data_IF_939708546341
#
_entry.id   IF_939708546341
#
_cell.length_a   1.000
_cell.length_b   1.000
_cell.length_c   1.000
_cell.angle_alpha   90.00
_cell.angle_beta   90.00
_cell.angle_gamma   90.00
#
_symmetry.space_group_name_H-M   'P 1'
#
loop_
_entity.id
_entity.type
_entity.pdbx_description
1 polymer ?
#
# COMPACT_ATOMS: atom_id res chain seq x y z
N UNK A 1 -0.52 20.78 9.80
CA UNK A 1 -0.04 19.66 10.28
C UNK A 1 0.72 19.18 9.11
N UNK A 2 1.77 18.16 9.68
CA UNK A 2 2.74 17.83 8.43
C UNK A 2 1.99 16.25 7.80
N UNK A 3 2.28 15.81 6.23
CA UNK A 3 2.06 14.96 5.26
C UNK A 3 2.53 13.41 6.57
N UNK A 4 2.22 12.72 6.83
CA UNK A 4 2.57 11.41 7.67
C UNK A 4 2.53 10.12 6.33
N UNK A 5 3.19 9.03 6.40
CA UNK A 5 3.11 7.54 6.12
C UNK A 5 3.16 6.79 7.21
N UNK A 6 1.93 6.25 7.94
CA UNK A 6 2.20 5.00 8.43
C UNK A 6 1.62 3.59 8.22
N UNK A 7 3.41 3.24 8.51
CA UNK A 7 3.20 2.16 7.56
C UNK A 7 3.00 0.93 8.71
N UNK A 8 1.50 0.29 7.91
CA UNK A 8 0.86 -0.94 9.07
C UNK A 8 1.49 -2.33 9.07
N UNK A 9 2.42 -2.47 7.33
CA UNK A 9 3.12 -3.97 6.71
C UNK A 9 3.87 -3.44 6.27
N UNK A 10 4.18 -4.37 5.94
CA UNK A 10 6.13 -4.32 5.56
C UNK A 10 6.51 -5.52 4.52
N UNK A 11 5.99 -6.70 4.91
CA UNK A 11 5.92 -7.77 4.61
C UNK A 11 5.50 -8.53 2.64
N UNK A 12 6.14 -9.40 2.30
CA UNK A 12 5.76 -9.89 1.19
C UNK A 12 4.40 -11.06 1.84
N UNK A 13 3.63 -11.70 0.80
CA UNK A 13 2.98 -12.80 0.82
C UNK A 13 2.99 -13.69 2.21
N UNK A 14 4.53 -14.51 2.23
CA UNK A 14 4.46 -15.35 3.39
C UNK A 14 5.24 -15.11 4.38
N UNK A 15 5.21 -13.56 4.76
CA UNK A 15 6.01 -13.25 6.02
C UNK A 15 5.17 -14.12 7.14
N UNK A 16 6.16 -13.92 8.47
CA UNK A 16 5.39 -14.37 9.17
C UNK A 16 5.67 -13.92 10.98
N UNK A 17 6.96 -12.86 10.62
CA UNK A 17 7.32 -12.10 11.91
C UNK A 17 7.15 -10.19 11.57
N UNK A 18 6.71 -9.78 10.43
CA UNK A 18 5.88 -8.98 10.35
C UNK A 18 4.84 -8.90 9.07
N UNK A 19 3.92 -7.66 9.63
CA UNK A 19 2.49 -7.92 8.58
C UNK A 19 2.44 -7.52 7.12
N UNK A 20 2.04 -7.98 6.29
CA UNK A 20 1.64 -7.67 4.65
C UNK A 20 1.86 -6.14 4.53
N UNK A 21 2.69 -5.71 3.75
CA UNK A 21 2.57 -4.33 3.06
C UNK A 21 1.33 -3.86 2.46
N UNK A 22 1.06 -2.35 3.62
CA UNK A 22 0.43 -2.00 4.12
C UNK A 22 0.31 -0.44 4.67
N UNK A 23 -0.50 0.68 4.37
CA UNK A 23 0.12 1.55 5.09
C UNK A 23 -1.18 2.78 5.16
N UNK A 24 -1.08 3.95 6.07
CA UNK A 24 -2.33 4.99 6.10
C UNK A 24 -1.25 6.62 5.47
N UNK A 25 -1.87 6.18 4.54
CA UNK A 25 -1.08 8.45 4.11
C UNK A 25 -1.93 9.31 4.27
N UNK A 26 -1.45 10.46 5.49
CA UNK A 26 -2.32 11.27 6.19
C UNK A 26 -1.35 12.18 5.88
N UNK A 27 -2.67 13.42 5.81
CA UNK A 27 -2.97 14.66 5.30
C UNK A 27 -3.89 15.73 6.02
N UNK A 28 -3.20 17.01 6.38
CA UNK A 28 -4.72 17.62 7.07
C UNK A 28 -6.28 17.86 7.09
N UNK A 29 -6.52 17.12 5.75
CA UNK A 29 -7.92 17.24 5.41
C UNK A 29 -8.29 15.83 5.44
N UNK A 30 -7.54 14.51 5.50
CA UNK A 30 -7.68 13.52 5.49
C UNK A 30 -6.78 12.54 5.66
N UNK A 31 -7.00 11.57 4.79
CA UNK A 31 -6.44 10.16 4.76
C UNK A 31 -6.41 9.01 3.86
N UNK A 32 -5.45 8.36 3.29
CA UNK A 32 -6.39 7.22 2.25
C UNK A 32 -5.43 5.43 3.20
N UNK A 33 -6.02 5.15 3.03
CA UNK A 33 -5.31 3.76 3.88
C UNK A 33 -5.36 2.56 2.00
N UNK A 34 -3.99 2.19 2.21
CA UNK A 34 -3.62 1.65 0.81
C UNK A 34 -2.96 -0.12 1.24
N UNK A 35 -4.51 -0.57 0.80
CA UNK A 35 -4.18 -2.31 1.44
C UNK A 35 -4.56 -2.58 2.38
N UNK A 36 -4.72 -4.19 3.03
CA UNK A 36 -5.37 -4.29 4.80
C UNK A 36 -4.50 -5.69 4.55
N UNK A 37 -3.58 -6.14 4.14
CA UNK A 37 -2.97 -7.25 3.91
C UNK A 37 -3.89 -8.71 4.61
N UNK A 38 -3.29 -9.68 4.66
CA UNK A 38 -3.49 -11.41 4.58
C UNK A 38 -4.97 -11.57 5.70
N UNK A 39 -5.24 -10.54 6.53
CA UNK A 39 -6.49 -11.32 7.52
C UNK A 39 -6.64 -10.36 8.32
N UNK A 40 -7.07 -10.21 9.34
CA UNK A 40 -7.45 -10.13 10.94
C UNK A 40 -6.23 -8.99 11.66
N UNK A 41 -4.89 -9.57 11.33
CA UNK A 41 -3.95 -8.56 11.90
C UNK A 41 -4.06 -7.46 11.42
N UNK A 42 -4.94 -6.59 10.00
CA UNK A 42 -4.95 -5.30 9.75
C UNK A 42 -5.67 -4.55 11.16
N UNK A 43 -7.10 -5.63 12.14
CA UNK A 43 -7.29 -4.83 13.12
C UNK A 43 -6.11 -4.33 14.31
N UNK A 44 -5.27 -5.14 14.45
CA UNK A 44 -4.22 -4.96 15.31
C UNK A 44 -3.52 -4.17 14.79
N UNK A 45 -2.87 -3.83 13.75
CA UNK A 45 -1.77 -3.33 13.48
C UNK A 45 -2.53 -1.63 13.08
N UNK A 46 -3.44 -1.29 12.99
CA UNK A 46 -4.58 -0.16 13.16
C UNK A 46 -4.41 0.15 14.76
N UNK A 47 -4.69 -0.86 15.77
CA UNK A 47 -4.93 -0.05 17.35
C UNK A 47 -3.58 0.02 17.77
N UNK A 48 -2.45 -1.01 17.58
CA UNK A 48 -0.91 -0.70 18.21
C UNK A 48 -0.52 1.12 16.92
N UNK A 49 -0.97 1.47 15.95
CA UNK A 49 -0.64 2.97 15.63
C UNK A 49 -1.79 3.47 15.84
N UNK A 50 -2.60 3.17 16.77
CA UNK A 50 -3.86 4.49 16.93
C UNK A 50 -4.31 4.35 16.11
N UNK A 51 -4.45 4.34 14.58
CA UNK A 51 -5.81 4.43 13.57
C UNK A 51 -6.67 4.05 14.03
N UNK A 52 -7.93 4.91 14.59
CA UNK A 52 -9.04 4.29 14.40
C UNK A 52 -10.28 4.24 13.34
N UNK A 53 -10.94 3.06 12.99
CA UNK A 53 -11.61 3.09 11.99
C UNK A 53 -12.74 4.16 11.64
N UNK A 54 -13.10 4.81 12.17
CA UNK A 54 -13.46 6.14 12.05
C UNK A 54 -12.71 7.16 11.35
N UNK A 55 -11.67 6.83 11.85
CA UNK A 55 -10.57 8.02 10.78
C UNK A 55 -10.47 7.44 8.94
N UNK A 56 -10.72 6.41 8.78
CA UNK A 56 -10.22 5.96 7.70
C UNK A 56 -11.90 5.96 6.72
N UNK A 57 -11.87 6.91 5.65
CA UNK A 57 -12.70 7.43 4.99
C UNK A 57 -13.03 6.94 3.77
N UNK A 58 -11.25 6.87 3.25
CA UNK A 58 -10.93 6.63 2.18
C UNK A 58 -9.84 4.99 2.23
N UNK A 59 -10.49 4.21 1.46
CA UNK A 59 -9.32 2.24 1.31
C UNK A 59 -9.50 2.66 -0.43
N UNK A 60 -7.83 2.23 -0.55
CA UNK A 60 -7.73 2.10 -2.39
C UNK A 60 -7.23 0.33 -1.53
N UNK A 61 -7.46 -0.47 -2.39
CA UNK A 61 -7.16 -1.79 -2.81
C UNK A 61 -6.43 -1.65 -4.16
N UNK A 62 -4.93 -2.41 -4.08
CA UNK A 62 -4.17 -2.85 -5.44
C UNK A 62 -4.91 -3.62 -6.10
N UNK A 63 -5.29 -4.74 -5.61
CA UNK A 63 -5.19 -6.11 -6.50
C UNK A 63 -5.59 -7.55 -5.41
N UNK A 64 -5.97 -8.64 -5.99
CA UNK A 64 -6.70 -9.31 -5.17
C UNK A 64 -5.79 -10.44 -4.85
N UNK A 65 -4.48 -10.35 -4.77
CA UNK A 65 -3.75 -11.24 -3.91
C UNK A 65 -4.37 -11.39 -2.56
N UNK A 66 -3.64 -12.32 -2.10
CA UNK A 66 -4.42 -12.82 -0.38
C UNK A 66 -4.13 -11.58 0.64
N UNK A 67 -2.45 -11.55 0.54
CA UNK A 67 -1.55 -10.48 1.20
C UNK A 67 -2.23 -8.74 0.83
N UNK A 68 -2.72 -8.88 0.05
CA UNK A 68 -3.62 -7.46 0.32
C UNK A 68 -5.25 -7.14 0.38
N UNK A 69 -6.03 -8.46 -0.14
CA UNK A 69 -7.35 -7.87 -0.39
C UNK A 69 -7.69 -8.74 1.25
N UNK A 70 -7.64 -9.81 1.80
CA UNK A 70 -7.81 -10.49 2.95
C UNK A 70 -8.55 -9.46 3.78
N UNK A 71 -7.48 -8.71 4.48
CA UNK A 71 -7.58 -7.80 5.78
C UNK A 71 -8.97 -7.04 5.12
N UNK A 72 -9.45 -6.27 4.03
CA UNK A 72 -10.53 -5.34 3.35
C UNK A 72 -11.76 -5.92 4.16
N UNK A 73 -11.64 -7.25 4.08
CA UNK A 73 -13.36 -8.23 4.81
C UNK A 73 -13.10 -7.52 6.69
N UNK A 74 -12.01 -7.50 7.15
CA UNK A 74 -12.28 -7.31 8.48
C UNK A 74 -12.32 -5.54 8.57
N UNK A 75 -11.72 -5.66 7.86
CA UNK A 75 -11.75 -3.53 7.67
C UNK A 75 -13.05 -2.89 7.79
N UNK A 76 -14.11 -4.09 6.75
CA UNK A 76 -15.18 -3.80 6.15
C UNK A 76 -16.39 -4.08 7.31
N UNK A 77 -16.20 -5.14 7.85
CA UNK A 77 -16.98 -5.10 9.29
C UNK A 77 -16.69 -4.66 10.27
N UNK A 78 -15.38 -4.00 10.22
CA UNK A 78 -15.16 -2.77 11.99
C UNK A 78 -15.76 -1.99 11.13
N UNK A 79 -15.18 -1.43 10.02
CA UNK A 79 -16.54 -0.12 9.60
C UNK A 79 -18.24 -0.07 9.87
N UNK A 80 -18.68 -1.62 9.07
CA UNK A 80 -19.96 -1.31 9.54
C UNK A 80 -20.40 -1.67 10.57
N UNK A 81 -19.62 -2.21 11.86
CA UNK A 81 -20.18 -2.41 12.93
C UNK A 81 -20.10 -0.85 14.05
N UNK A 82 -19.29 -0.21 13.63
CA UNK A 82 -18.69 1.19 14.10
C UNK A 82 -20.56 2.07 13.79
N UNK A 83 -20.37 2.06 12.52
CA UNK A 83 -21.84 3.18 11.61
C UNK A 83 -22.73 2.52 12.57
N UNK A 84 -23.06 1.21 12.44
CA UNK A 84 -24.48 0.16 13.57
C UNK A 84 -24.46 0.72 14.76
N UNK A 85 -23.00 1.20 15.60
CA UNK A 85 -23.04 1.67 16.69
C UNK A 85 -23.07 3.50 16.72
N UNK A 86 -22.82 3.76 15.53
CA UNK A 86 -22.98 5.54 15.37
C UNK A 86 -21.80 6.38 15.42
N UNK A 87 -21.04 5.80 16.10
CA UNK A 87 -19.27 6.09 16.10
C UNK A 87 -18.65 6.59 14.61
N UNK A 88 -19.22 5.89 13.85
CA UNK A 88 -18.38 5.95 12.34
C UNK A 88 -19.35 7.11 12.00
N UNK A 89 -19.00 8.10 11.68
CA UNK A 89 -19.59 9.52 10.84
C UNK A 89 -19.11 9.44 9.92
N UNK A 90 -20.06 9.74 8.13
CA UNK A 90 -19.66 9.85 6.88
C UNK A 90 -19.84 8.15 6.37
N UNK A 91 -19.05 8.05 5.55
CA UNK A 91 -19.05 6.96 4.39
C UNK A 91 -17.37 6.37 4.53
N UNK A 92 -16.98 5.26 4.07
CA UNK A 92 -16.17 4.17 3.76
C UNK A 92 -16.18 4.39 1.98
N UNK A 93 -14.97 5.14 1.55
CA UNK A 93 -14.89 4.75 0.33
C UNK A 93 -14.27 3.64 -0.13
N UNK A 94 -14.29 2.59 -0.63
CA UNK A 94 -13.13 1.81 -1.59
C UNK A 94 -12.86 2.37 -3.14
N UNK A 95 -11.84 2.42 -3.40
CA UNK A 95 -11.47 2.61 -4.76
C UNK A 95 -10.87 1.41 -5.13
N UNK A 96 -11.15 1.16 -6.06
CA UNK A 96 -10.56 -0.18 -6.96
C UNK A 96 -11.02 -0.72 -8.40
N UNK A 97 -10.01 -1.39 -8.81
CA UNK A 97 -10.64 -1.85 -10.53
C UNK A 97 -11.31 -2.35 -10.63
N UNK A 98 -12.40 -2.78 -11.14
CA UNK A 98 -13.96 -3.54 -11.11
C UNK A 98 -13.97 -4.52 -10.52
N UNK A 99 -12.83 -5.53 -11.54
CA UNK A 99 -13.06 -7.12 -10.91
C UNK A 99 -12.70 -6.98 -9.45
N UNK A 100 -11.62 -6.34 -8.77
CA UNK A 100 -11.17 -6.58 -7.65
C UNK A 100 -12.61 -5.69 -6.75
N UNK A 101 -13.48 -4.69 -7.16
CA UNK A 101 -14.52 -4.93 -6.83
C UNK A 101 -15.48 -6.01 -6.16
N UNK A 102 -15.47 -6.76 -7.59
CA UNK A 102 -16.24 -8.13 -7.48
C UNK A 102 -15.99 -8.84 -6.72
N UNK A 103 -14.61 -9.28 -6.19
CA UNK A 103 -14.18 -10.13 -5.30
C UNK A 103 -14.37 -9.92 -4.12
N UNK A 104 -13.90 -8.35 -4.10
CA UNK A 104 -14.43 -7.91 -2.43
C UNK A 104 -15.73 -8.22 -1.69
N UNK A 105 -16.83 -7.88 -2.83
CA UNK A 105 -17.99 -7.61 -2.51
C UNK A 105 -18.61 -9.53 -2.53
N UNK A 106 -18.03 -10.13 -3.45
CA UNK A 106 -17.71 -11.68 -3.07
C UNK A 106 -17.76 -11.97 -1.44
N UNK A 107 -16.06 -12.02 -1.69
CA UNK A 107 -16.05 -12.07 -0.06
C UNK A 107 -17.02 -11.48 0.99
N UNK A 108 -16.96 -10.30 1.18
CA UNK A 108 -18.22 -9.96 2.07
C UNK A 108 -19.23 -10.62 2.24
N UNK A 109 -20.14 -11.09 0.84
CA UNK A 109 -21.37 -11.78 1.06
C UNK A 109 -21.50 -12.86 1.64
N UNK A 110 -20.09 -13.86 1.13
CA UNK A 110 -20.20 -15.29 1.70
C UNK A 110 -19.91 -15.13 3.30
N UNK A 111 -19.07 -14.31 3.72
CA UNK A 111 -18.59 -14.21 4.60
C UNK A 111 -19.17 -13.57 5.94
N UNK A 112 -19.69 -12.22 5.57
CA UNK A 112 -20.42 -11.49 6.57
C UNK A 112 -21.50 -11.69 7.24
N UNK A 113 -22.44 -11.16 8.21
CA UNK A 113 -23.87 -11.27 8.09
C UNK A 113 -24.59 -10.15 7.50
N UNK A 114 -25.74 -10.65 7.06
CA UNK A 114 -26.33 -9.33 5.96
C UNK A 114 -26.12 -7.43 6.94
N UNK A 115 -26.32 -7.73 8.40
CA UNK A 115 -26.02 -6.56 8.63
C UNK A 115 -24.98 -5.69 8.38
N UNK A 116 -24.36 -6.28 8.08
CA UNK A 116 -22.75 -5.55 7.37
C UNK A 116 -22.70 -5.37 6.16
N UNK A 117 -23.32 -5.82 5.14
CA UNK A 117 -23.41 -5.47 3.42
C UNK A 117 -24.61 -4.60 3.56
N UNK A 118 -25.55 -4.36 4.35
CA UNK A 118 -26.76 -3.49 4.46
C UNK A 118 -26.29 -2.44 4.45
N UNK A 119 -25.27 -1.87 4.70
CA UNK A 119 -24.76 -0.42 4.17
C UNK A 119 -23.73 -0.64 2.97
N UNK A 120 -23.71 -1.83 1.75
CA UNK A 120 -23.20 -1.37 0.56
C UNK A 120 -23.80 -0.26 -0.32
N UNK A 121 -23.63 0.08 -0.69
CA UNK A 121 -24.12 1.87 -1.59
C UNK A 121 -24.42 2.49 -1.19
N UNK A 122 -24.99 2.79 0.37
CA UNK A 122 -25.32 3.56 0.98
C UNK A 122 -24.19 4.24 1.86
N UNK A 123 -23.22 3.62 2.62
CA UNK A 123 -22.50 4.42 3.50
C UNK A 123 -20.96 3.60 3.38
N UNK A 124 -20.61 2.66 2.92
CA UNK A 124 -20.17 1.78 2.25
C UNK A 124 -19.72 1.88 0.68
N UNK A 125 -18.87 2.93 0.47
CA UNK A 125 -19.23 3.08 -1.17
C UNK A 125 -17.81 2.37 -2.17
N UNK A 126 -18.40 1.43 -3.32
CA UNK A 126 -17.50 1.05 -3.91
C UNK A 126 -17.44 2.32 -5.31
N UNK A 127 -16.22 2.90 -5.61
CA UNK A 127 -15.77 3.32 -6.74
C UNK A 127 -15.04 3.47 -7.98
N UNK A 128 -15.32 2.48 -8.67
CA UNK A 128 -14.13 1.49 -9.55
C UNK A 128 -13.57 2.32 -10.02
N UNK A 129 -12.16 2.00 -10.85
CA UNK A 129 -11.18 3.38 -11.13
C UNK A 129 -10.85 2.61 -12.42
N UNK A 130 -10.24 3.55 -13.05
CA UNK A 130 -9.93 3.03 -14.48
C UNK A 130 -8.49 3.37 -14.76
N UNK A 131 -7.54 3.23 -15.37
CA UNK A 131 -6.35 3.89 -16.05
C UNK A 131 -6.02 4.90 -16.29
N UNK A 132 -5.25 5.50 -15.94
CA UNK A 132 -5.40 6.65 -16.13
C UNK A 132 -5.78 7.92 -15.22
N UNK A 133 -6.94 6.85 -14.88
CA UNK A 133 -7.99 8.47 -13.97
C UNK A 133 -7.58 8.63 -13.23
N UNK A 134 -7.90 10.13 -13.16
CA UNK A 134 -7.50 11.29 -12.06
C UNK A 134 -8.77 12.05 -10.87
N UNK A 135 -8.88 11.46 -9.48
CA UNK A 135 -9.86 12.05 -8.77
C UNK A 135 -8.72 12.12 -7.34
N UNK A 136 -9.50 13.62 -6.82
CA UNK A 136 -10.06 14.09 -5.96
C UNK A 136 -10.13 12.75 -4.80
N UNK A 137 -9.57 12.94 -3.63
CA UNK A 137 -9.61 12.05 -2.55
C UNK A 137 -9.22 13.23 -1.28
N UNK A 138 -9.98 13.91 -0.52
CA UNK A 138 -9.72 14.72 0.44
C UNK A 138 -9.09 15.90 0.29
N UNK A 139 -8.97 16.63 -0.96
CA UNK A 139 -8.64 17.73 -1.15
C UNK A 139 -7.21 17.37 -1.83
N UNK A 140 -6.60 16.21 -2.27
CA UNK A 140 -5.65 15.66 -3.01
C UNK A 140 -5.83 14.75 -4.20
N UNK A 141 -4.91 15.41 -5.27
CA UNK A 141 -5.30 14.83 -6.52
C UNK A 141 -4.76 13.43 -6.88
N UNK A 142 -4.97 12.45 -6.55
CA UNK A 142 -4.81 11.20 -7.27
C UNK A 142 -5.13 10.90 -8.69
N UNK A 143 -3.89 10.26 -9.19
CA UNK A 143 -3.65 9.54 -10.72
C UNK A 143 -3.34 8.26 -10.26
N UNK A 144 -4.69 7.57 -10.56
CA UNK A 144 -4.15 5.63 -10.68
C UNK A 144 -4.16 5.03 -12.26
N UNK A 145 -3.32 4.28 -11.96
CA UNK A 145 -2.49 3.52 -13.44
C UNK A 145 -2.33 1.78 -13.19
N UNK A 146 -2.61 1.23 -14.17
CA UNK A 146 -2.23 -0.06 -14.14
C UNK A 146 -1.12 -0.27 -14.92
N UNK A 147 -0.11 -1.29 -13.44
CA UNK A 147 0.84 -1.51 -13.15
C UNK A 147 1.26 -2.30 -14.82
N UNK A 148 0.75 -3.23 -15.49
CA UNK A 148 0.87 -3.92 -16.52
C UNK A 148 1.53 -5.91 -16.24
N UNK A 149 0.95 -5.61 -14.56
CA UNK A 149 1.47 -6.96 -13.96
C UNK A 149 0.74 -8.06 -14.86
N UNK A 150 1.62 -8.79 -15.51
CA UNK A 150 1.21 -10.29 -15.94
C UNK A 150 0.71 -11.35 -15.13
N UNK A 151 0.99 -11.49 -13.79
CA UNK A 151 0.09 -12.26 -12.67
C UNK A 151 -1.37 -12.04 -12.48
N UNK A 152 -1.28 -10.80 -12.27
CA UNK A 152 -3.12 -10.21 -12.09
C UNK A 152 -3.25 -8.66 -12.68
N UNK A 153 -4.25 -8.28 -12.86
CA UNK A 153 -4.40 -6.65 -12.73
C UNK A 153 -4.46 -6.25 -11.51
N UNK A 154 -3.44 -4.87 -11.62
CA UNK A 154 -2.73 -4.02 -10.07
C UNK A 154 -2.34 -2.72 -10.82
N UNK A 155 -3.37 -2.04 -9.71
CA UNK A 155 -3.19 -0.68 -9.69
C UNK A 155 -1.99 0.18 -9.06
N UNK A 156 -1.28 1.13 -9.12
CA UNK A 156 -0.70 1.75 -8.56
C UNK A 156 -1.70 3.74 -8.74
N UNK A 157 -0.31 3.90 -7.99
CA UNK A 157 -1.38 5.71 -8.18
C UNK A 157 -0.24 6.83 -8.23
N UNK A 158 0.05 8.03 -8.29
CA UNK A 158 0.77 8.68 -8.09
C UNK A 158 -0.44 10.09 -7.21
N UNK A 159 0.37 10.98 -6.06
CA UNK A 159 -0.95 11.63 -5.29
C UNK A 159 0.11 13.38 -5.30
N UNK A 160 -0.24 14.34 -5.58
CA UNK A 160 -0.18 15.42 -5.30
C UNK A 160 0.24 15.97 -3.74
N UNK A 161 1.24 15.89 -3.13
CA UNK A 161 0.80 16.38 -2.17
C UNK A 161 1.69 17.49 -1.79
N UNK A 162 1.77 18.13 -0.22
CA UNK A 162 2.74 19.41 -0.07
C UNK A 162 3.98 19.38 0.00
N UNK A 163 5.03 18.22 0.14
CA UNK A 163 6.31 17.87 0.16
C UNK A 163 6.40 17.33 -1.79
N UNK A 164 5.34 17.18 -2.50
CA UNK A 164 5.25 17.16 -3.90
C UNK A 164 5.21 15.59 -4.40
N UNK A 165 4.84 15.35 -5.68
CA UNK A 165 4.90 14.14 -6.43
C UNK A 165 5.03 12.98 -4.91
N UNK A 166 4.23 12.23 -5.24
CA UNK A 166 4.58 10.84 -4.18
C UNK A 166 3.87 9.98 -5.12
N UNK A 167 5.03 8.67 -5.92
CA UNK A 167 4.59 7.92 -6.69
C UNK A 167 4.48 6.59 -5.97
N UNK A 168 3.99 5.76 -5.36
CA UNK A 168 3.56 4.40 -4.91
C UNK A 168 3.27 3.26 -5.87
N UNK A 169 4.35 2.19 -6.73
CA UNK A 169 4.37 1.44 -7.56
C UNK A 169 3.70 0.35 -7.46
N UNK A 170 2.88 -0.15 -6.48
CA UNK A 170 2.78 -1.31 -6.49
C UNK A 170 3.95 -2.51 -5.86
N UNK A 171 3.50 -3.64 -5.80
CA UNK A 171 3.86 -4.81 -5.31
C UNK A 171 5.36 -5.52 -6.12
N UNK A 172 5.11 -4.78 -7.55
CA UNK A 172 6.42 -5.63 -8.58
C UNK A 172 6.99 -4.95 -9.24
N UNK A 173 8.49 -5.28 -9.69
CA UNK A 173 9.18 -4.54 -10.18
C UNK A 173 8.55 -3.20 -11.36
N UNK A 174 9.03 -2.17 -10.98
CA UNK A 174 8.37 -0.82 -11.90
C UNK A 174 8.30 -1.27 -13.36
N UNK A 175 6.81 -1.32 -14.46
CA UNK A 175 6.87 -1.31 -15.53
C UNK A 175 7.63 -0.11 -16.30
N UNK A 176 8.38 -0.77 -17.34
CA UNK A 176 8.97 0.78 -17.85
C UNK A 176 8.34 1.46 -18.99
N UNK A 177 6.86 1.01 -18.77
CA UNK A 177 5.87 1.83 -19.65
C UNK A 177 4.94 2.80 -18.21
N UNK A 178 5.49 2.11 -16.87
CA UNK A 178 4.86 3.31 -15.84
C UNK A 178 5.71 4.03 -15.21
N UNK A 179 6.58 4.03 -15.56
CA UNK A 179 8.63 4.78 -15.33
C UNK A 179 8.46 6.04 -14.97
N UNK A 180 7.12 7.04 -15.86
CA UNK A 180 7.12 8.36 -16.34
C UNK A 180 6.00 8.81 -15.04
N UNK A 181 5.56 7.47 -14.33
CA UNK A 181 4.76 8.10 -12.99
C UNK A 181 5.35 8.35 -11.91
N UNK A 182 6.45 7.97 -11.78
CA UNK A 182 7.51 7.99 -10.36
C UNK A 182 8.63 8.72 -11.43
N UNK A 183 8.71 9.57 -12.40
CA UNK A 183 9.93 10.50 -12.95
C UNK A 183 10.01 11.47 -11.90
N UNK A 184 10.48 11.57 -11.33
CA UNK A 184 10.83 13.26 -10.39
C UNK A 184 10.26 13.17 -9.50
N UNK A 185 9.55 11.96 -8.56
CA UNK A 185 8.91 11.99 -7.64
C UNK A 185 9.44 12.56 -6.32
N UNK A 186 9.03 13.59 -5.35
CA UNK A 186 9.42 13.80 -4.38
C UNK A 186 9.58 12.55 -3.00
N UNK A 187 8.59 11.09 -3.17
CA UNK A 187 8.89 10.36 -2.79
C UNK A 187 8.59 8.72 -3.61
N UNK A 188 9.22 8.03 -3.61
CA UNK A 188 9.45 6.74 -4.41
C UNK A 188 8.77 5.36 -3.37
N UNK A 189 7.66 4.83 -3.55
CA UNK A 189 7.50 3.70 -2.31
C UNK A 189 7.42 2.83 -3.37
N UNK A 190 8.62 1.34 -3.36
CA UNK A 190 8.71 0.30 -4.09
C UNK A 190 9.05 -0.56 -3.31
N UNK A 191 8.90 -1.64 -4.08
CA UNK A 191 9.04 -3.27 -3.60
C UNK A 191 10.41 -3.30 -3.72
N UNK A 192 11.11 -3.82 -2.59
CA UNK A 192 12.33 -4.43 -2.61
C UNK A 192 12.02 -5.96 -1.75
N UNK A 193 11.96 -6.84 -2.42
CA UNK A 193 11.91 -8.14 -1.72
C UNK A 193 13.15 -8.77 -1.17
N UNK A 194 14.43 -8.78 -1.40
CA UNK A 194 15.88 -9.02 -0.74
C UNK A 194 17.04 -8.04 -1.22
N UNK A 195 17.76 -8.52 -0.38
CA UNK A 195 19.47 -7.50 -1.22
C UNK A 195 19.67 -8.87 -2.38
N UNK A 196 20.29 -7.68 -3.00
CA UNK A 196 20.79 -8.44 -4.24
C UNK A 196 21.72 -9.71 -4.63
N UNK A 197 22.80 -9.29 -2.89
CA UNK A 197 23.72 -10.80 -2.71
C UNK A 197 22.64 -12.18 -2.21
N UNK A 198 21.61 -11.86 -2.02
CA UNK A 198 20.45 -13.20 -1.24
C UNK A 198 19.60 -13.33 -2.89
N UNK A 199 19.61 -13.26 -4.13
CA UNK A 199 18.81 -13.42 -4.91
C UNK A 199 19.17 -14.36 -5.78
N UNK A 200 20.00 -14.99 -5.52
CA UNK A 200 20.32 -16.73 -6.04
C UNK A 200 19.62 -17.67 -4.95
N UNK A 201 19.19 -17.36 -3.39
CA UNK A 201 18.66 -17.80 -2.89
C UNK A 201 17.33 -17.92 -3.37
N UNK A 202 16.78 -16.64 -2.54
CA UNK A 202 15.32 -15.94 -3.16
C UNK A 202 14.67 -16.05 -4.11
N UNK A 203 15.50 -16.08 -5.29
CA UNK A 203 14.83 -15.94 -6.48
C UNK A 203 13.93 -15.08 -7.20
N UNK A 204 13.90 -13.54 -6.84
CA UNK A 204 13.14 -12.60 -6.85
C UNK A 204 12.58 -12.59 -8.15
N UNK A 205 13.30 -12.59 -9.00
CA UNK A 205 13.04 -12.24 -10.21
C UNK A 205 12.46 -13.17 -11.11
N UNK A 206 12.45 -14.55 -10.68
CA UNK A 206 11.21 -15.53 -11.01
C UNK A 206 10.02 -15.64 -10.51
N UNK A 207 9.85 -14.93 -8.94
CA UNK A 207 8.47 -14.37 -8.60
C UNK A 207 7.88 -12.51 -8.87
N UNK A 208 8.32 -12.17 -9.92
CA UNK A 208 8.34 -10.85 -10.16
C UNK A 208 8.47 -9.99 -9.04
N UNK A 209 9.65 -9.76 -8.48
CA UNK A 209 10.31 -9.36 -7.67
C UNK A 209 11.33 -8.83 -8.09
N UNK A 210 11.79 -7.35 -7.57
CA UNK A 210 13.26 -6.60 -7.43
C UNK A 210 13.88 -6.64 -5.81
N UNK A 211 14.77 -6.60 -6.10
CA UNK A 211 16.19 -6.29 -5.50
C UNK A 211 15.83 -4.78 -4.62
N UNK A 212 16.77 -4.87 -3.73
CA UNK A 212 16.99 -3.38 -3.38
C UNK A 212 17.83 -2.98 -4.11
N UNK A 213 18.81 -2.99 -4.59
CA UNK A 213 20.36 -2.73 -5.43
C UNK A 213 19.29 -2.34 -6.51
N UNK A 214 17.91 -3.18 -7.68
CA UNK A 214 17.68 -2.43 -8.49
C UNK A 214 16.46 -1.52 -8.25
N UNK A 215 15.96 -1.24 -6.95
CA UNK A 215 15.00 -0.35 -6.75
C UNK A 215 15.40 1.14 -6.06
N UNK A 216 16.90 0.68 -5.57
CA UNK A 216 17.70 1.78 -5.38
C UNK A 216 18.33 2.60 -7.15
N UNK A 217 18.59 1.92 -8.16
CA UNK A 217 18.86 2.27 -9.27
C UNK A 217 17.98 3.14 -10.22
N UNK A 218 16.64 2.05 -10.06
CA UNK A 218 15.47 2.76 -10.33
C UNK A 218 15.06 4.30 -10.17
N UNK A 219 15.34 4.46 -8.74
CA UNK A 219 15.25 5.66 -8.06
C UNK A 219 15.95 6.62 -8.49
N UNK A 220 17.24 6.37 -8.70
CA UNK A 220 18.67 6.98 -9.14
C UNK A 220 18.55 7.52 -10.80
N UNK A 221 17.91 6.60 -11.35
CA UNK A 221 17.62 7.35 -13.02
C UNK A 221 16.02 7.63 -13.09
N UNK A 222 15.33 7.47 -12.56
CA UNK A 222 14.28 8.79 -12.41
C UNK A 222 14.05 9.87 -11.73
N UNK A 223 15.18 10.20 -11.28
CA UNK A 223 15.57 11.29 -10.70
C UNK A 223 14.30 11.73 -9.24
N UNK A 224 14.44 10.43 -8.54
CA UNK A 224 13.75 10.73 -8.05
C UNK A 224 14.36 11.03 -6.05
N UNK A 225 13.53 11.66 -5.01
CA UNK A 225 14.15 12.63 -3.70
C UNK A 225 14.31 11.71 -2.45
N UNK A 226 13.29 10.78 -2.42
CA UNK A 226 13.59 9.91 -1.66
C UNK A 226 13.01 8.43 -2.08
N UNK A 227 13.39 7.54 -1.28
CA UNK A 227 12.85 6.39 -1.85
C UNK A 227 12.48 5.57 -0.29
N UNK A 228 11.43 4.62 -0.28
CA UNK A 228 11.10 3.91 0.89
C UNK A 228 10.56 2.47 0.45
N UNK A 229 11.63 1.54 0.84
CA UNK A 229 11.68 0.41 0.13
C UNK A 229 11.01 -0.83 1.37
N UNK A 230 10.18 -1.32 0.79
CA UNK A 230 9.50 -2.43 1.26
C UNK A 230 8.94 -3.47 0.68
N UNK A 231 7.88 -4.87 1.19
CA UNK A 231 7.02 -5.68 0.40
C UNK A 231 8.53 -6.72 0.28
N UNK A 232 9.04 -7.10 2.05
CA UNK A 232 10.37 -7.53 1.43
C UNK A 232 10.21 -8.79 2.06
N UNK A 233 11.02 -10.05 2.19
CA UNK A 233 11.08 -11.14 3.35
C UNK A 233 11.18 -11.17 4.09
N UNK A 234 10.94 -12.28 5.08
CA UNK A 234 11.80 -12.11 6.74
C UNK A 234 12.51 -12.99 7.09
N UNK A 235 13.10 -13.95 6.08
CA UNK A 235 13.54 -15.30 6.69
C UNK A 235 15.42 -14.75 6.97
N UNK A 236 15.62 -13.63 6.36
CA UNK A 236 17.06 -13.34 6.57
C UNK A 236 17.15 -12.63 7.59
N UNK A 237 15.92 -12.47 8.75
CA UNK A 237 15.83 -11.97 9.92
C UNK A 237 15.54 -10.07 9.96
N UNK A 238 15.01 -9.63 10.53
CA UNK A 238 14.19 -7.90 10.66
C UNK A 238 15.30 -7.46 11.61
N UNK A 239 16.22 -7.82 12.46
CA UNK A 239 16.44 -6.74 13.09
C UNK A 239 17.61 -5.97 12.72
N UNK A 240 18.57 -6.63 11.81
CA UNK A 240 19.48 -5.91 10.51
C UNK A 240 18.50 -5.44 9.28
N UNK A 241 17.71 -6.28 9.06
CA UNK A 241 17.08 -5.38 7.74
C UNK A 241 17.08 -4.04 7.06
N UNK A 242 17.02 -2.99 8.63
CA UNK A 242 16.66 -1.66 8.12
C UNK A 242 18.10 -1.45 7.84
N UNK A 243 19.54 -1.89 8.12
CA UNK A 243 20.75 -1.54 8.28
C UNK A 243 21.49 -2.19 7.01
N UNK A 244 20.72 -3.45 6.80
CA UNK A 244 21.33 -3.87 5.80
C UNK A 244 20.89 -3.14 3.83
N UNK A 245 19.33 -3.21 4.40
CA UNK A 245 18.95 -2.82 2.88
C UNK A 245 19.45 -1.19 2.84
N UNK A 246 19.47 -0.71 3.97
CA UNK A 246 19.75 1.40 3.67
C UNK A 246 21.11 1.52 2.81
N UNK A 247 22.41 0.32 3.56
CA UNK A 247 23.85 0.01 3.06
C UNK A 247 23.84 -0.48 1.22
N UNK A 248 23.32 -1.37 0.82
CA UNK A 248 22.92 -1.80 -0.39
C UNK A 248 21.90 -0.56 -0.90
N UNK A 249 21.29 -0.02 -0.87
CA UNK A 249 20.36 0.99 -1.28
C UNK A 249 21.54 2.26 -1.59
N UNK A 250 22.26 2.33 -0.88
CA UNK A 250 22.95 3.62 -0.82
C UNK A 250 24.43 3.72 -1.61
N UNK A 251 24.80 2.43 -2.09
CA UNK A 251 25.25 2.03 -3.33
C UNK A 251 24.95 2.54 -4.75
N UNK A 252 23.70 2.37 -4.68
CA UNK A 252 23.19 3.15 -5.97
C UNK A 252 21.66 4.03 -6.25
N UNK A 253 21.85 4.46 -5.02
CA UNK A 253 21.30 5.85 -4.46
C UNK A 253 21.74 7.00 -3.94
N UNK A 254 21.59 8.41 -3.85
CA UNK A 254 22.08 9.43 -3.36
C UNK A 254 21.34 10.32 -2.20
N UNK A 255 19.86 10.22 -2.87
CA UNK A 255 18.90 10.50 -2.14
C UNK A 255 18.21 9.96 0.00
N UNK A 256 17.07 10.42 -0.37
CA UNK A 256 16.56 10.22 1.27
C UNK A 256 16.46 8.58 1.09
N UNK A 257 16.71 7.47 2.12
CA UNK A 257 16.63 6.08 1.88
C UNK A 257 15.67 5.55 3.30
N UNK A 258 14.63 5.26 2.96
CA UNK A 258 13.75 4.46 4.18
C UNK A 258 13.48 3.21 4.15
N UNK A 259 13.72 2.55 5.07
CA UNK A 259 13.25 1.04 4.93
C UNK A 259 12.54 0.92 6.47
N UNK A 260 11.33 1.26 6.40
CA UNK A 260 10.67 1.12 7.53
C UNK A 260 10.13 -0.12 8.39
N UNK A 261 10.29 -0.73 9.46
CA UNK A 261 9.52 -1.56 10.25
C UNK A 261 8.05 -0.95 10.55
N UNK A 262 7.32 -3.01 10.99
CA UNK A 262 6.22 -2.02 10.71
C UNK A 262 5.79 -1.33 11.85
N UNK A 263 5.04 -0.55 11.91
CA UNK A 263 4.26 0.59 12.52
C UNK A 263 5.05 1.77 13.03
N UNK A 264 6.23 1.80 11.83
CA UNK A 264 7.25 3.33 11.96
C UNK A 264 6.40 4.20 11.35
N UNK A 265 6.42 5.36 11.46
CA UNK A 265 5.36 6.98 10.85
C UNK A 265 7.10 7.26 10.09
N UNK A 266 6.88 7.52 8.76
CA UNK A 266 7.89 8.49 7.72
C UNK A 266 7.03 9.76 8.12
N UNK A 267 7.67 10.52 8.26
CA UNK A 267 7.51 12.21 8.00
C UNK A 267 7.76 12.54 6.25
N UNK A 268 6.92 13.15 5.19
CA UNK A 268 6.88 13.29 4.25
C UNK A 268 7.54 14.81 3.95
#
# INVERSE_FOLDING_TARGET
>A
MTERLHVLGTGNALVTRCYNTCFYLEWPEGGLLVDCGGGNGILRQMEDAGLKVEKVHHLFLTHAHTDHLLGAVWLVRMAATAMRKGSYKGTLTIHCHPTLEQALRTFCTITLQKKFTDFFDERILFRPIADGERRDIAGRTFTFFDIHSTKMQQFAFTAQMDCGKLAFMGDEPVNPACEEYARNAAWLLCEAFCLKADAEHFRPYEKHHSTVADGAALAARLGVKNLVLWHTEDISGLADRKARYTAEAAQHFQGGIYVPDDLDVVEL
#
